data_IF_137461648463
#
_entry.id   IF_137461648463
#
_cell.length_a   1.000
_cell.length_b   1.000
_cell.length_c   1.000
_cell.angle_alpha   90.00
_cell.angle_beta   90.00
_cell.angle_gamma   90.00
#
_symmetry.space_group_name_H-M   'P 1'
#
loop_
_entity.id
_entity.type
_entity.pdbx_description
1 polymer ?
#
# COMPACT_ATOMS: atom_id res chain seq x y z
N UNK A 1 -10.63 12.58 -7.42
CA UNK A 1 -10.19 11.93 -6.63
C UNK A 1 -9.17 12.51 -6.23
N UNK A 2 -9.00 12.24 -4.55
CA UNK A 2 -7.74 12.03 -3.85
C UNK A 2 -7.00 10.65 -3.74
N UNK A 3 -5.89 10.70 -4.05
CA UNK A 3 -5.06 9.38 -4.34
C UNK A 3 -3.84 9.32 -3.78
N UNK A 4 -3.81 8.12 -2.35
CA UNK A 4 -3.56 7.90 -1.21
C UNK A 4 -2.64 6.69 -1.37
N UNK A 5 -1.90 6.60 -0.74
CA UNK A 5 -0.71 5.21 -0.83
C UNK A 5 -0.85 4.78 0.77
N UNK A 6 -1.11 3.94 1.11
CA UNK A 6 -0.43 3.40 2.35
C UNK A 6 0.02 1.90 2.25
N UNK A 7 0.69 2.02 3.33
CA UNK A 7 1.61 0.70 3.28
C UNK A 7 2.61 0.43 4.19
N UNK A 8 2.27 -0.60 5.12
CA UNK A 8 3.22 -1.08 6.05
C UNK A 8 4.52 -1.29 5.44
N UNK A 9 5.82 -1.27 6.34
CA UNK A 9 7.05 -1.30 6.12
C UNK A 9 7.63 -1.21 7.43
N UNK A 10 8.68 -2.02 7.57
CA UNK A 10 9.91 -1.83 8.84
C UNK A 10 10.64 -1.09 8.41
N UNK A 11 11.19 -0.86 9.71
CA UNK A 11 12.15 0.05 10.07
C UNK A 11 13.33 0.91 8.83
N UNK A 12 13.54 -0.63 8.11
CA UNK A 12 14.80 -0.15 7.43
C UNK A 12 14.04 -0.29 5.83
N UNK A 13 12.65 -0.40 5.95
CA UNK A 13 11.93 -0.04 4.87
C UNK A 13 11.35 -1.26 3.80
N UNK A 14 11.46 -2.53 4.54
CA UNK A 14 10.93 -3.64 3.76
C UNK A 14 9.60 -3.95 4.05
N UNK A 15 8.73 -3.74 2.84
CA UNK A 15 7.23 -3.86 2.59
C UNK A 15 6.85 -5.39 1.96
N UNK A 16 7.84 -6.36 2.08
CA UNK A 16 7.55 -7.57 1.03
C UNK A 16 7.45 -8.82 2.17
N UNK A 17 5.90 -9.05 1.94
CA UNK A 17 5.49 -10.49 2.92
C UNK A 17 5.30 -9.98 4.02
N UNK A 18 4.12 -9.29 4.50
CA UNK A 18 4.00 -8.45 5.59
C UNK A 18 3.15 -9.91 6.75
N UNK A 19 1.94 -10.06 5.81
CA UNK A 19 0.97 -11.36 6.03
C UNK A 19 1.36 -12.25 6.52
N UNK A 20 2.02 -13.13 5.28
CA UNK A 20 2.03 -14.70 6.20
C UNK A 20 3.27 -15.02 5.59
N UNK A 21 3.91 -16.11 5.87
CA UNK A 21 5.33 -16.34 5.70
C UNK A 21 5.50 -16.96 4.29
N UNK A 22 4.64 -17.29 3.57
CA UNK A 22 4.48 -17.78 1.96
C UNK A 22 3.56 -16.55 1.41
N UNK A 23 3.74 -15.44 1.90
CA UNK A 23 3.14 -14.99 1.01
C UNK A 23 3.68 -14.07 -0.06
N UNK A 24 5.19 -13.49 -0.22
CA UNK A 24 5.61 -13.35 -1.38
C UNK A 24 7.22 -13.79 -1.14
N UNK A 25 8.03 -14.77 -1.29
CA UNK A 25 9.17 -15.13 -1.30
C UNK A 25 10.07 -14.73 -2.50
N UNK A 26 9.85 -13.99 -3.63
CA UNK A 26 10.71 -13.28 -4.24
C UNK A 26 11.95 -13.28 -3.75
N UNK A 27 12.91 -13.14 -4.98
CA UNK A 27 14.06 -12.91 -4.83
C UNK A 27 14.74 -13.70 -3.28
N UNK A 28 14.24 -14.73 -3.17
CA UNK A 28 14.52 -15.58 -1.87
C UNK A 28 14.33 -15.05 -0.72
N UNK A 29 12.97 -14.71 -0.29
CA UNK A 29 12.97 -13.77 0.36
C UNK A 29 12.36 -14.89 1.83
N UNK A 30 12.70 -14.87 2.90
CA UNK A 30 12.44 -15.96 3.45
C UNK A 30 11.97 -15.42 5.28
N UNK A 31 11.56 -14.14 4.93
CA UNK A 31 11.02 -13.79 6.65
C UNK A 31 9.57 -13.12 6.39
N UNK A 32 8.78 -14.15 6.16
CA UNK A 32 7.38 -13.57 6.02
C UNK A 32 6.61 -13.07 7.45
N UNK A 33 5.50 -12.67 7.00
CA UNK A 33 4.53 -13.20 8.41
C UNK A 33 4.79 -11.76 9.28
N UNK A 34 5.93 -10.77 9.14
CA UNK A 34 6.31 -10.23 10.34
C UNK A 34 5.74 -9.08 11.02
N UNK A 35 4.54 -8.98 10.48
CA UNK A 35 3.45 -7.88 10.96
C UNK A 35 2.55 -8.78 12.20
N UNK A 36 2.35 -9.86 12.25
CA UNK A 36 1.21 -10.38 12.67
C UNK A 36 1.57 -10.49 14.60
N UNK A 37 2.48 -10.53 14.55
CA UNK A 37 3.35 -10.55 16.55
C UNK A 37 3.04 -9.33 16.76
N UNK A 38 3.24 -8.17 15.62
CA UNK A 38 3.55 -6.52 15.95
C UNK A 38 1.74 -6.16 15.93
N UNK A 39 1.15 -6.44 15.11
CA UNK A 39 -0.41 -5.97 14.51
C UNK A 39 -1.24 -5.86 16.38
N UNK A 40 -1.96 -5.03 16.41
CA UNK A 40 -2.69 -4.71 17.69
C UNK A 40 -4.07 -4.53 17.06
N UNK A 41 -4.78 -3.80 18.30
CA UNK A 41 -6.00 -3.75 18.11
C UNK A 41 -6.13 -2.13 17.58
N UNK A 42 -5.22 -1.16 18.10
CA UNK A 42 -4.94 0.06 17.47
C UNK A 42 -4.62 0.35 16.20
N UNK A 43 -3.90 -0.90 16.05
CA UNK A 43 -3.05 -0.90 14.25
C UNK A 43 -4.35 -1.03 13.80
N UNK A 44 -5.29 -2.37 13.74
CA UNK A 44 -6.50 -2.75 13.29
C UNK A 44 -7.19 -1.69 13.00
N UNK A 45 -8.02 -1.18 14.19
CA UNK A 45 -9.04 0.22 13.80
C UNK A 45 -8.30 0.92 13.04
N UNK A 46 -7.13 1.53 13.65
CA UNK A 46 -6.41 2.52 12.30
C UNK A 46 -6.29 2.17 11.02
N UNK A 47 -6.40 0.98 10.50
CA UNK A 47 -6.39 0.54 9.26
C UNK A 47 -7.31 -0.18 8.68
N UNK A 48 -8.55 -0.31 9.59
CA UNK A 48 -10.42 -0.10 9.03
C UNK A 48 -10.83 1.62 9.09
N UNK A 49 -9.99 2.02 9.54
CA UNK A 49 -10.81 3.81 9.02
C UNK A 49 -10.14 4.29 7.74
N UNK A 50 -8.46 3.46 7.41
CA UNK A 50 -8.23 3.95 6.11
C UNK A 50 -8.94 3.03 4.80
N UNK A 51 -9.19 2.19 5.21
CA UNK A 51 -10.20 1.32 4.48
C UNK A 51 -11.30 1.62 3.91
N UNK A 52 -11.72 1.75 5.32
CA UNK A 52 -13.19 2.79 4.91
C UNK A 52 -13.38 3.99 4.37
N UNK A 53 -12.42 4.83 4.43
CA UNK A 53 -12.39 5.99 3.44
C UNK A 53 -12.33 5.80 1.65
N UNK A 54 -12.10 4.51 1.40
CA UNK A 54 -12.06 4.17 0.00
C UNK A 54 -12.77 4.03 -0.79
N UNK A 55 -12.93 5.12 -1.62
CA UNK A 55 -14.35 4.80 -3.17
C UNK A 55 -14.00 3.93 -4.15
N UNK A 56 -12.28 3.34 -4.35
CA UNK A 56 -11.81 3.27 -5.00
C UNK A 56 -10.51 2.56 -4.66
N UNK A 57 -9.95 0.89 -5.07
CA UNK A 57 -8.43 0.70 -5.04
C UNK A 57 -7.98 0.26 -5.89
N UNK A 58 -6.58 1.11 -6.33
CA UNK A 58 -5.75 0.71 -7.34
C UNK A 58 -4.58 -0.22 -7.08
N UNK A 59 -3.81 -0.77 -7.46
CA UNK A 59 -2.69 -1.61 -7.37
C UNK A 59 -2.08 -2.12 -8.62
N UNK A 60 -0.69 -2.80 -8.43
CA UNK A 60 -0.17 -3.59 -9.13
C UNK A 60 -1.06 -4.86 -9.69
N UNK A 61 -0.49 -5.59 -10.43
CA UNK A 61 -1.06 -7.31 -10.93
C UNK A 61 -1.35 -7.95 -9.39
N UNK A 62 0.80 -7.92 -8.66
CA UNK A 62 0.99 -8.63 -7.62
C UNK A 62 0.45 -8.13 -6.43
N UNK A 63 0.06 -7.29 -6.29
CA UNK A 63 -0.78 -7.23 -5.32
C UNK A 63 -2.11 -7.33 -5.07
N UNK A 64 -2.99 -6.65 -6.37
CA UNK A 64 -4.19 -7.79 -6.63
C UNK A 64 -4.11 -9.06 -6.47
N UNK A 65 -3.74 -10.17 -6.97
CA UNK A 65 -3.17 -11.58 -7.00
C UNK A 65 -3.34 -12.01 -5.26
N UNK A 66 -2.36 -11.65 -4.71
CA UNK A 66 -2.23 -11.10 -3.22
C UNK A 66 -3.37 -11.06 -2.60
N UNK A 67 -4.18 -10.14 -2.79
CA UNK A 67 -5.22 -9.45 -2.31
C UNK A 67 -6.63 -10.76 -2.18
N UNK A 68 -6.67 -10.93 -3.63
CA UNK A 68 -7.82 -11.89 -3.81
C UNK A 68 -7.43 -13.05 -3.65
N UNK A 69 -6.47 -14.03 -3.20
CA UNK A 69 -6.37 -14.73 -2.34
C UNK A 69 -6.90 -14.29 -0.70
N UNK A 70 -6.39 -13.43 -0.44
CA UNK A 70 -6.19 -13.29 1.03
C UNK A 70 -7.76 -12.79 1.68
N UNK A 71 -8.16 -12.06 0.36
CA UNK A 71 -9.47 -11.39 1.11
C UNK A 71 -10.65 -11.40 0.00
N UNK A 72 -10.70 -11.80 -0.90
CA UNK A 72 -10.98 -12.48 -1.86
C UNK A 72 -12.30 -13.52 -1.75
N UNK A 73 -10.91 -14.85 -1.19
CA UNK A 73 -11.34 -16.39 -1.07
C UNK A 73 -11.81 -16.70 0.64
N UNK A 74 -12.90 -17.20 0.39
CA UNK A 74 -13.39 -17.26 1.91
C UNK A 74 -12.42 -18.61 2.90
N UNK A 75 -11.73 -19.59 2.39
CA UNK A 75 -10.97 -20.49 2.63
C UNK A 75 -9.61 -19.86 3.13
N UNK A 76 -8.96 -18.76 2.69
CA UNK A 76 -8.01 -18.23 3.82
C UNK A 76 -8.40 -17.57 4.72
N UNK A 77 -9.44 -16.76 4.94
CA UNK A 77 -9.90 -15.72 5.81
C UNK A 77 -10.10 -16.86 7.36
N UNK A 78 -10.26 -18.19 7.07
CA UNK A 78 -10.53 -19.34 7.76
C UNK A 78 -9.58 -19.52 8.52
N UNK A 79 -8.32 -19.79 7.72
CA UNK A 79 -6.90 -20.43 8.21
C UNK A 79 -6.18 -19.51 8.90
N UNK A 80 -6.66 -18.15 8.49
CA UNK A 80 -5.72 -16.93 9.18
C UNK A 80 -6.52 -16.60 10.48
N UNK A 81 -8.04 -17.37 11.07
CA UNK A 81 -8.55 -16.71 11.97
C UNK A 81 -9.29 -15.21 11.80
N UNK A 82 -9.97 -15.13 10.56
CA UNK A 82 -10.47 -13.92 10.31
C UNK A 82 -11.55 -14.16 9.32
N UNK A 83 -12.53 -13.95 10.28
CA UNK A 83 -14.21 -13.66 9.47
C UNK A 83 -14.29 -12.67 8.48
N UNK A 84 -14.03 -13.37 7.09
CA UNK A 84 -14.31 -11.79 6.21
C UNK A 84 -15.50 -11.83 6.11
N UNK A 85 -16.42 -12.81 6.66
CA UNK A 85 -17.80 -12.06 6.62
C UNK A 85 -18.14 -10.89 7.38
N UNK A 86 -17.51 -10.42 8.60
CA UNK A 86 -17.74 -9.60 9.46
C UNK A 86 -16.69 -8.33 9.12
N UNK A 87 -15.47 -9.19 8.43
CA UNK A 87 -14.30 -7.88 8.49
C UNK A 87 -14.31 -6.89 7.95
N UNK A 88 -14.37 -5.32 8.25
CA UNK A 88 -14.50 -4.31 7.27
C UNK A 88 -13.74 -4.22 6.33
N UNK A 89 -12.61 -4.36 6.52
CA UNK A 89 -11.34 -4.14 5.32
C UNK A 89 -11.92 -5.66 3.92
N UNK A 90 -12.28 -6.48 4.53
CA UNK A 90 -12.56 -7.36 3.47
C UNK A 90 -13.83 -7.12 2.54
N UNK A 91 -14.84 -6.38 3.55
CA UNK A 91 -16.27 -5.47 3.31
C UNK A 91 -15.85 -4.14 1.65
N UNK A 92 -14.91 -3.76 2.14
CA UNK A 92 -14.40 -2.47 1.25
C UNK A 92 -14.08 -3.25 0.24
N UNK A 93 -12.78 -4.08 0.54
CA UNK A 93 -11.82 -4.65 -0.76
C UNK A 93 -13.18 -5.47 -1.87
N UNK A 94 -13.87 -5.65 -1.09
CA UNK A 94 -14.65 -7.14 -2.08
C UNK A 94 -16.10 -6.06 -2.69
N UNK A 95 -16.17 -5.01 -2.42
CA UNK A 95 -17.85 -3.92 -2.61
C UNK A 95 -16.92 -3.35 -3.65
N UNK A 96 -16.13 -2.45 -3.37
CA UNK A 96 -15.54 -1.36 -4.26
C UNK A 96 -14.84 -1.79 -5.23
N UNK A 97 -14.90 -0.48 -6.25
CA UNK A 97 -13.97 -0.66 -7.54
C UNK A 97 -12.42 -1.24 -7.12
N UNK A 98 -11.78 -1.79 -8.28
CA UNK A 98 -10.61 -2.33 -8.09
C UNK A 98 -9.84 -1.96 -9.72
N UNK A 99 -8.97 -1.18 -9.61
CA UNK A 99 -8.15 -0.73 -10.65
C UNK A 99 -6.52 -1.32 -10.87
N UNK A 100 -6.37 -2.36 -11.99
CA UNK A 100 -5.00 -2.98 -11.46
C UNK A 100 -4.40 -2.72 -13.02
N UNK A 101 -2.67 -1.96 -12.73
CA UNK A 101 -2.13 -1.36 -13.47
C UNK A 101 -1.18 -2.59 -13.85
N UNK A 102 -1.60 -3.19 -14.83
CA UNK A 102 -0.54 -4.27 -15.73
C UNK A 102 -1.06 -4.41 -17.24
N UNK A 103 0.30 -5.14 -18.11
CA UNK A 103 0.60 -5.12 -19.44
C UNK A 103 0.37 -6.18 -19.81
N UNK A 104 -0.20 -7.54 -18.52
CA UNK A 104 -0.11 -8.91 -18.72
C UNK A 104 -1.39 -9.72 -17.67
N UNK A 105 -1.98 -8.62 -17.14
CA UNK A 105 -3.22 -9.66 -16.91
C UNK A 105 -4.53 -9.10 -17.73
N UNK A 106 -4.89 -10.52 -18.61
CA UNK A 106 -6.38 -10.16 -19.37
C UNK A 106 -7.87 -10.34 -18.51
N UNK A 107 -7.58 -11.23 -17.61
CA UNK A 107 -8.73 -11.56 -16.78
C UNK A 107 -8.78 -11.88 -15.41
N UNK A 108 -8.90 -10.77 -14.79
CA UNK A 108 -9.20 -11.12 -13.50
C UNK A 108 -10.13 -11.38 -12.58
N UNK A 109 -9.38 -12.55 -12.03
CA UNK A 109 -10.91 -13.27 -10.99
C UNK A 109 -11.29 -12.62 -10.20
N UNK A 110 -10.89 -11.21 -9.58
CA UNK A 110 -11.66 -10.77 -8.12
C UNK A 110 -12.57 -10.34 -8.58
N UNK A 111 -13.96 -9.73 -7.98
CA UNK A 111 -14.91 -9.44 -8.53
C UNK A 111 -14.86 -7.45 -8.58
N UNK A 112 -15.40 -6.60 -9.22
CA UNK A 112 -15.31 -5.11 -9.54
C UNK A 112 -13.73 -5.11 -9.95
N UNK A 113 -13.07 -5.78 -10.77
CA UNK A 113 -11.51 -5.30 -11.08
C UNK A 113 -11.73 -5.00 -12.31
N UNK A 114 -11.56 -3.91 -12.75
CA UNK A 114 -10.64 -3.26 -14.20
C UNK A 114 -9.68 -3.49 -14.29
N UNK A 115 -9.05 -3.68 -15.34
CA UNK A 115 -7.26 -3.70 -15.86
C UNK A 115 -7.04 -2.59 -16.56
N UNK A 116 -6.23 -1.84 -16.26
CA UNK A 116 -5.90 -0.65 -16.81
C UNK A 116 -4.51 -0.93 -17.96
N UNK A 117 -5.18 -1.66 -18.95
CA UNK A 117 -3.63 -1.97 -19.96
C UNK A 117 -3.11 -0.51 -20.67
N UNK A 118 -2.00 -0.33 -20.85
CA UNK A 118 -1.25 0.78 -21.59
C UNK A 118 -1.34 1.80 -21.48
N UNK A 119 -1.68 2.81 -21.61
CA UNK A 119 -1.42 4.15 -20.94
C UNK A 119 -2.04 4.59 -19.52
N UNK A 120 -1.14 4.17 -18.08
CA UNK A 120 -1.54 4.26 -17.18
C UNK A 120 -1.60 5.51 -16.41
N UNK A 121 -0.72 6.20 -17.17
CA UNK A 121 -1.23 8.18 -16.88
C UNK A 121 -2.42 8.32 -16.96
N UNK A 122 -2.57 8.30 -18.47
CA UNK A 122 -4.21 9.41 -18.78
C UNK A 122 -4.88 8.72 -18.40
N UNK A 123 -4.84 6.44 -17.82
CA UNK A 123 -6.24 6.23 -17.40
C UNK A 123 -5.88 6.72 -15.65
N UNK A 124 -5.06 7.32 -15.03
CA UNK A 124 -5.04 8.10 -13.81
C UNK A 124 -5.61 9.14 -13.91
N UNK A 125 -5.13 10.05 -14.88
CA UNK A 125 -5.99 11.42 -15.21
C UNK A 125 -7.59 11.35 -15.21
N UNK A 126 -8.16 10.39 -15.83
CA UNK A 126 -9.18 9.90 -15.73
C UNK A 126 -9.60 9.56 -14.63
N UNK A 127 -9.23 8.87 -13.51
CA UNK A 127 -9.81 8.61 -12.26
C UNK A 127 -10.07 9.63 -11.46
N UNK A 128 -8.57 10.28 -11.56
CA UNK A 128 -8.70 12.09 -10.69
C UNK A 128 -9.80 12.80 -11.49
N UNK A 129 -10.06 12.98 -12.27
CA UNK A 129 -10.84 14.26 -13.31
C UNK A 129 -12.54 13.43 -12.95
N UNK A 130 -12.74 12.20 -12.65
CA UNK A 130 -14.31 11.38 -13.06
C UNK A 130 -14.82 11.67 -11.90
N UNK A 131 -14.31 11.96 -10.67
CA UNK A 131 -15.29 11.39 -9.32
C UNK A 131 -14.79 12.60 -7.92
N UNK A 132 -15.70 12.98 -7.13
CA UNK A 132 -14.72 12.98 -5.69
C UNK A 132 -14.69 11.99 -4.98
N UNK A 133 -13.98 12.14 -3.79
CA UNK A 133 -13.56 10.39 -2.85
C UNK A 133 -11.93 10.14 -3.29
N UNK A 134 -11.77 9.03 -2.41
CA UNK A 134 -10.22 8.69 -2.45
C UNK A 134 -10.05 7.11 -3.14
N UNK A 135 -9.02 7.24 -4.06
CA UNK A 135 -8.42 6.66 -4.65
C UNK A 135 -7.38 5.74 -3.54
N UNK A 136 -7.60 4.10 -3.22
CA UNK A 136 -6.01 3.82 -2.47
C UNK A 136 -5.54 2.88 -3.07
N UNK A 137 -4.06 2.84 -2.92
CA UNK A 137 -2.87 2.17 -3.56
C UNK A 137 -2.15 1.59 -2.64
N UNK A 138 -2.78 0.24 -2.37
CA UNK A 138 -1.98 -0.50 -0.99
C UNK A 138 -0.73 -1.29 -1.77
N UNK A 139 -0.13 -0.77 -2.78
CA UNK A 139 1.26 -1.95 -3.40
C UNK A 139 0.67 -1.67 -5.14
N UNK A 140 1.60 -2.38 -5.80
CA UNK A 140 2.95 -2.72 -5.95
C UNK A 140 3.75 -1.62 -5.46
N UNK A 141 5.07 -1.41 -4.79
CA UNK A 141 6.03 -0.85 -4.49
C UNK A 141 6.91 0.35 -5.62
N UNK A 142 6.51 -0.85 -6.61
CA UNK A 142 6.74 0.17 -8.13
C UNK A 142 6.12 0.80 -8.63
N UNK A 143 4.35 0.72 -8.29
CA UNK A 143 3.55 1.33 -8.94
C UNK A 143 3.08 2.70 -7.92
N UNK A 144 4.09 2.70 -6.88
CA UNK A 144 3.87 3.78 -5.50
C UNK A 144 5.19 4.79 -6.10
N UNK A 145 5.97 4.09 -6.04
CA UNK A 145 7.13 4.77 -6.83
C UNK A 145 7.01 5.58 -7.84
N UNK A 146 6.92 4.95 -8.92
CA UNK A 146 6.40 5.25 -10.50
C UNK A 146 5.06 6.71 -9.73
N UNK A 147 4.48 6.54 -9.15
CA UNK A 147 3.23 7.61 -8.99
C UNK A 147 4.03 8.81 -8.40
N UNK A 148 5.09 8.48 -7.07
CA UNK A 148 6.09 9.84 -7.25
C UNK A 148 6.69 10.54 -7.68
N UNK A 149 7.34 9.97 -8.57
CA UNK A 149 8.17 10.60 -10.03
C UNK A 149 7.06 11.16 -10.45
N UNK A 150 5.48 11.13 -11.11
CA UNK A 150 5.01 11.64 -11.36
C UNK A 150 4.16 12.97 -10.82
N UNK A 151 4.66 12.90 -9.46
CA UNK A 151 3.64 13.78 -8.72
C UNK A 151 2.17 13.91 -8.36
N UNK A 152 1.80 12.23 -8.43
CA UNK A 152 -0.06 11.96 -8.85
C UNK A 152 -0.19 11.29 -7.19
N UNK A 153 0.48 11.61 -6.04
CA UNK A 153 0.45 10.79 -4.81
C UNK A 153 -0.01 12.90 -4.24
N UNK A 154 -0.87 12.20 -3.51
CA UNK A 154 -1.64 13.72 -2.59
C UNK A 154 -1.57 13.07 -1.18
N UNK A 155 -1.34 12.10 -0.29
CA UNK A 155 -1.03 11.76 0.60
C UNK A 155 -0.78 10.20 0.78
N UNK A 156 0.60 10.18 2.24
CA UNK A 156 0.94 8.69 2.11
C UNK A 156 0.61 8.74 3.35
N UNK A 157 -0.15 7.28 3.88
CA UNK A 157 0.24 6.56 5.15
C UNK A 157 0.77 5.41 5.48
N UNK A 158 1.81 5.56 6.25
CA UNK A 158 2.96 4.56 6.20
C UNK A 158 2.62 3.69 7.93
N UNK A 159 2.47 3.00 8.01
CA UNK A 159 2.52 1.67 9.29
C UNK A 159 4.05 1.65 9.59
N UNK A 160 4.92 2.41 9.99
CA UNK A 160 6.20 2.09 10.42
C UNK A 160 6.10 0.88 11.54
N UNK A 161 6.53 -0.23 11.36
CA UNK A 161 7.04 -1.80 12.60
C UNK A 161 8.19 -1.51 12.57
N UNK A 162 8.26 -1.99 14.47
CA UNK A 162 9.47 -1.88 14.75
C UNK A 162 10.05 -2.90 14.72
N UNK A 163 10.64 -2.90 13.82
CA UNK A 163 11.33 -4.49 12.68
C UNK A 163 12.26 -3.75 12.16
N UNK A 164 13.59 -4.38 12.23
CA UNK A 164 14.83 -4.67 11.44
C UNK A 164 14.67 -6.30 10.42
N UNK A 165 14.74 -6.04 9.39
CA UNK A 165 14.46 -7.53 8.65
C UNK A 165 16.01 -7.32 8.05
N UNK A 166 16.58 -6.51 7.02
CA UNK A 166 17.58 -7.06 6.62
C UNK A 166 17.44 -7.80 5.43
N UNK A 167 16.51 -7.72 4.83
CA UNK A 167 16.21 -8.33 3.74
C UNK A 167 14.95 -8.22 2.67
N UNK A 168 14.68 -8.14 1.71
CA UNK A 168 13.34 -8.15 1.17
C UNK A 168 13.16 -6.95 0.22
N UNK A 169 12.11 -6.18 -0.50
CA UNK A 169 11.94 -5.46 -1.10
C UNK A 169 11.61 -4.21 -0.25
N UNK A 170 12.03 -2.97 -0.32
CA UNK A 170 11.82 -1.94 0.60
C UNK A 170 11.06 -0.85 -0.67
N UNK A 171 9.84 -0.38 -0.15
CA UNK A 171 9.29 0.58 -0.45
C UNK A 171 10.52 2.06 -1.34
N UNK A 172 11.13 2.09 -0.42
CA UNK A 172 12.32 3.09 -1.22
C UNK A 172 13.52 2.82 -0.82
N UNK A 173 14.20 2.08 -1.70
CA UNK A 173 15.05 1.56 -2.56
C UNK A 173 16.05 2.94 -2.72
N UNK A 174 17.48 2.24 -2.36
CA UNK A 174 18.58 3.19 -2.49
C UNK A 174 18.50 3.90 -3.93
N UNK A 175 17.98 3.78 -4.34
CA UNK A 175 18.10 4.78 -5.83
C UNK A 175 16.25 4.87 -6.21
N UNK A 176 15.95 6.21 -6.36
CA UNK A 176 14.31 6.42 -6.72
C UNK A 176 14.35 7.53 -6.53
N UNK A 177 13.14 8.13 -6.89
CA UNK A 177 12.46 9.40 -6.67
C UNK A 177 12.88 10.39 -5.30
N UNK A 178 12.80 11.60 -5.24
CA UNK A 178 13.22 12.58 -3.97
C UNK A 178 11.91 12.88 -3.61
N UNK A 179 11.06 12.97 -2.70
CA UNK A 179 10.44 14.09 -2.33
C UNK A 179 10.36 14.50 -1.12
N UNK A 180 9.87 15.97 -0.84
CA UNK A 180 10.02 16.81 0.62
C UNK A 180 8.08 16.13 0.56
N UNK A 181 8.27 15.59 2.12
CA UNK A 181 7.27 15.76 2.88
C UNK A 181 6.75 16.61 4.22
N UNK A 182 5.64 16.67 4.20
CA UNK A 182 5.05 17.47 5.21
C UNK A 182 4.29 16.34 6.42
N UNK A 183 4.71 16.21 7.20
CA UNK A 183 4.07 15.41 8.29
C UNK A 183 2.35 15.99 8.65
N UNK A 184 1.56 15.44 8.66
CA UNK A 184 0.52 15.94 8.52
C UNK A 184 -0.69 14.76 9.82
N UNK A 185 -0.38 14.19 10.63
CA UNK A 185 -0.39 12.96 11.66
C UNK A 185 0.77 11.94 11.72
N UNK A 186 1.39 12.23 13.50
CA UNK A 186 1.97 10.78 13.77
C UNK A 186 1.06 10.24 14.89
N UNK A 187 1.23 8.44 14.96
CA UNK A 187 0.42 8.16 16.87
C UNK A 187 1.14 6.98 16.48
N UNK A 188 1.82 6.57 17.86
CA UNK A 188 2.17 4.96 18.11
C UNK A 188 1.05 4.48 18.92
N UNK A 189 0.86 2.98 17.95
CA UNK A 189 0.60 1.90 19.05
C UNK A 189 1.05 1.38 19.99
N UNK A 190 0.23 0.97 21.20
CA UNK A 190 0.62 -0.35 22.38
C UNK A 190 2.03 -1.18 22.00
N UNK A 191 1.98 -1.44 20.65
CA UNK A 191 2.98 -2.82 20.77
C UNK A 191 4.15 -1.77 19.44
N UNK A 192 4.31 -0.52 19.51
CA UNK A 192 5.17 0.36 18.93
C UNK A 192 5.11 0.51 17.43
N UNK A 193 4.08 -0.30 16.62
CA UNK A 193 3.62 0.42 15.11
C UNK A 193 3.54 1.81 15.24
N UNK A 194 4.49 2.87 15.07
CA UNK A 194 4.21 4.32 14.21
C UNK A 194 3.24 4.45 13.24
N UNK A 195 2.19 5.09 13.21
CA UNK A 195 1.71 5.40 11.98
C UNK A 195 1.65 6.94 11.45
N UNK A 196 2.68 6.85 10.54
CA UNK A 196 2.57 8.56 10.06
C UNK A 196 1.65 8.98 8.69
N UNK A 197 1.36 10.04 8.32
CA UNK A 197 0.91 10.72 7.61
C UNK A 197 1.26 12.09 6.95
N UNK A 198 1.67 11.69 5.39
CA UNK A 198 2.62 12.82 5.26
C UNK A 198 1.87 13.17 3.91
N UNK A 199 2.09 14.76 3.36
CA UNK A 199 1.49 15.39 2.25
C UNK A 199 2.93 15.48 1.34
N UNK A 200 2.70 14.89 0.25
CA UNK A 200 4.07 15.39 -0.90
C UNK A 200 4.12 16.85 -1.06
N UNK A 201 5.55 17.90 -1.21
CA UNK A 201 5.06 19.16 -1.43
C UNK A 201 6.22 19.63 -2.35
N UNK A 202 6.89 18.79 -2.70
CA UNK A 202 7.50 18.98 -4.11
C UNK A 202 8.93 17.85 -4.11
N UNK A 203 10.10 18.91 -4.26
CA UNK A 203 11.39 18.31 -4.57
C UNK A 203 12.11 18.64 -2.92
N UNK A 204 12.91 18.04 -2.36
CA UNK A 204 13.71 18.76 -0.75
C UNK A 204 14.58 19.49 -1.24
N UNK A 205 14.63 20.42 -0.93
CA UNK A 205 16.29 20.95 -0.94
C UNK A 205 17.34 20.58 -0.02
N UNK A 206 18.48 20.85 -0.74
CA UNK A 206 19.88 20.45 -0.46
C UNK A 206 20.39 21.43 -0.20
N UNK A 207 21.34 21.19 1.09
CA UNK A 207 22.18 22.16 1.42
C UNK A 207 23.38 22.02 0.44
N UNK A 208 24.15 23.21 -0.41
CA UNK A 208 25.38 23.17 -0.79
C UNK A 208 26.06 23.56 0.39
N UNK A 209 27.50 22.39 0.28
CA UNK A 209 28.45 22.70 0.62
C UNK A 209 28.69 24.05 0.53
N UNK A 210 28.63 25.14 1.13
CA UNK A 210 30.05 26.32 1.57
C UNK A 210 31.28 26.08 1.44
N UNK A 211 32.19 25.96 0.75
CA UNK A 211 33.67 25.96 0.49
C UNK A 211 34.34 27.10 1.79
N UNK A 212 34.58 26.69 2.81
CA UNK A 212 35.46 27.26 3.58
C UNK A 212 37.31 27.08 3.12
#
# INVERSE_FOLDING_TARGET
>A
MKLTTITMVTVDGVMQGLGGADEDRRGGFERGGWVGPLFDNEAAASLNQVYQRADAFLSGRRTCEIFARSWGAAEWGASAGIDLGTNPIAAALNTQPKYVASTTLTEPQWANTTVLAGDVVGANGELKAKREGEVQVHGSGGLIRWRFDNQLVDEITLFVCPVIIGQGIRLFPDTGPDAALDLVDSRATPKGITIQVYRPTGRPQYATATAT
#
